data_IF_581623402318
#
_entry.id   IF_581623402318
#
_cell.length_a   1.000
_cell.length_b   1.000
_cell.length_c   1.000
_cell.angle_alpha   90.00
_cell.angle_beta   90.00
_cell.angle_gamma   90.00
#
_symmetry.space_group_name_H-M   'P 1'
#
loop_
_entity.id
_entity.type
_entity.pdbx_description
1 polymer ?
#
# COMPACT_ATOMS: atom_id res chain seq x y z
N UNK A 1 1.54 -11.15 -8.06
CA UNK A 1 1.01 -9.90 -9.12
C UNK A 1 0.59 -9.34 -8.62
N UNK A 2 0.72 -8.19 -8.71
CA UNK A 2 0.43 -6.83 -7.22
C UNK A 2 -1.28 -6.60 -7.59
N UNK A 3 -1.76 -7.07 -6.99
CA UNK A 3 -3.38 -6.12 -6.79
C UNK A 3 -3.64 -4.66 -6.31
N UNK A 4 -2.64 -4.58 -5.57
CA UNK A 4 -2.81 -2.95 -4.80
C UNK A 4 -2.73 -2.05 -5.82
N UNK A 5 -1.94 -2.10 -7.12
CA UNK A 5 -2.31 -0.97 -8.14
C UNK A 5 -3.76 -1.02 -8.17
N UNK A 6 -4.74 -1.89 -8.02
CA UNK A 6 -6.52 -1.79 -8.39
C UNK A 6 -6.65 -1.12 -7.11
N UNK A 7 -6.24 -0.87 -5.65
CA UNK A 7 -6.79 -0.23 -5.04
C UNK A 7 -6.88 1.69 -5.04
N UNK A 8 -5.36 1.44 -5.60
CA UNK A 8 -4.71 3.18 -6.20
C UNK A 8 -5.51 3.31 -6.90
N UNK A 9 -5.89 2.32 -8.24
CA UNK A 9 -6.54 3.22 -8.94
C UNK A 9 -8.44 3.27 -8.46
N UNK A 10 -8.38 3.15 -7.49
CA UNK A 10 -10.49 3.24 -7.31
C UNK A 10 -10.37 4.83 -6.49
N UNK A 11 -9.08 4.54 -6.05
CA UNK A 11 -9.33 6.61 -5.04
C UNK A 11 -8.59 7.27 -6.49
N UNK A 12 -7.98 7.37 -7.59
CA UNK A 12 -7.77 7.97 -8.51
C UNK A 12 -8.63 8.88 -9.01
N UNK A 13 -10.09 8.70 -8.95
CA UNK A 13 -11.29 9.04 -9.26
C UNK A 13 -11.35 10.25 -8.22
N UNK A 14 -10.69 10.99 -7.60
CA UNK A 14 -10.99 11.84 -6.15
C UNK A 14 -9.92 12.96 -6.00
N UNK A 15 -8.56 12.58 -6.81
CA UNK A 15 -7.80 13.14 -6.47
C UNK A 15 -6.92 13.53 -7.77
N UNK A 16 -6.50 15.09 -8.21
CA UNK A 16 -6.56 15.53 -9.26
C UNK A 16 -4.62 15.54 -9.79
N UNK A 17 -3.94 14.54 -8.28
CA UNK A 17 -2.31 15.21 -8.17
C UNK A 17 -1.51 14.35 -8.75
N UNK A 18 -1.42 13.56 -9.80
CA UNK A 18 -1.10 12.18 -9.97
C UNK A 18 -0.13 12.10 -10.89
N UNK A 19 1.17 13.60 -11.42
CA UNK A 19 2.30 13.70 -11.90
C UNK A 19 3.57 13.47 -10.79
N UNK A 20 3.69 13.36 -9.38
CA UNK A 20 5.16 14.07 -8.82
C UNK A 20 4.84 12.37 -7.57
N UNK A 21 6.12 11.45 -8.05
CA UNK A 21 6.73 11.27 -6.87
C UNK A 21 6.50 11.76 -6.11
N UNK A 22 5.96 11.66 -4.55
CA UNK A 22 6.28 12.56 -3.81
C UNK A 22 7.46 12.08 -2.68
N UNK A 23 7.86 12.59 -1.78
CA UNK A 23 9.18 12.50 -1.47
C UNK A 23 9.30 10.91 -0.66
N UNK A 24 8.23 10.59 -0.18
CA UNK A 24 8.17 9.19 0.29
C UNK A 24 9.08 7.91 -0.70
N UNK A 25 7.99 8.33 -1.80
CA UNK A 25 8.40 7.44 -3.02
C UNK A 25 10.12 7.64 -3.14
N UNK A 26 9.96 9.03 -3.34
CA UNK A 26 12.02 9.52 -3.64
C UNK A 26 12.51 8.85 -2.78
N UNK A 27 12.79 9.09 -1.81
CA UNK A 27 14.12 8.59 -0.58
C UNK A 27 13.46 8.10 0.91
N UNK A 28 12.03 7.13 1.17
CA UNK A 28 11.42 6.63 1.59
C UNK A 28 12.43 5.35 1.73
N UNK A 29 12.52 4.41 2.95
CA UNK A 29 12.68 3.28 2.89
C UNK A 29 12.16 2.39 3.12
N UNK A 30 11.90 1.45 2.83
CA UNK A 30 10.99 -0.10 2.20
C UNK A 30 11.08 -0.60 3.18
N UNK A 31 10.27 -1.27 4.09
CA UNK A 31 10.32 -2.04 5.32
C UNK A 31 10.18 -3.77 4.61
N UNK A 32 8.67 -3.99 4.31
CA UNK A 32 8.46 -5.12 4.10
C UNK A 32 7.41 -5.59 2.53
N UNK A 33 7.82 -4.40 2.04
CA UNK A 33 7.14 -5.19 0.12
C UNK A 33 8.11 -5.97 -0.55
N UNK A 34 7.69 -6.54 -1.25
CA UNK A 34 8.65 -6.96 -2.66
C UNK A 34 9.24 -5.79 -3.18
N UNK A 35 8.22 -4.95 -3.82
CA UNK A 35 8.53 -3.80 -4.77
C UNK A 35 8.53 -2.43 -4.06
N UNK A 36 8.45 -1.47 -4.50
CA UNK A 36 8.01 -0.21 -4.10
C UNK A 36 6.35 0.02 -3.85
N UNK A 37 5.60 -1.10 -3.67
CA UNK A 37 3.87 -0.47 -3.50
C UNK A 37 4.06 0.09 -2.39
N UNK A 38 4.61 -0.90 -1.02
CA UNK A 38 4.35 -0.01 0.32
C UNK A 38 4.55 1.48 0.40
N UNK A 39 5.80 2.22 -0.54
CA UNK A 39 6.24 3.31 -0.27
C UNK A 39 5.03 4.26 -1.30
N UNK A 40 4.66 3.52 -2.48
CA UNK A 40 3.76 3.71 -3.21
C UNK A 40 2.28 4.58 -2.36
N UNK A 41 1.89 3.26 -1.67
CA UNK A 41 0.78 3.98 -0.61
C UNK A 41 1.12 4.71 -0.15
N UNK A 42 2.23 4.72 0.98
CA UNK A 42 2.87 5.69 2.00
C UNK A 42 2.61 7.17 1.52
N UNK A 43 3.74 7.63 -0.27
CA UNK A 43 3.57 8.57 -0.52
C UNK A 43 1.96 8.95 -1.14
N UNK A 44 1.01 8.36 -1.49
CA UNK A 44 0.32 8.50 -2.03
C UNK A 44 -0.64 8.76 -1.00
N UNK A 45 -1.04 8.68 0.55
CA UNK A 45 -1.19 8.68 1.60
C UNK A 45 -0.84 9.97 2.07
N UNK A 46 0.50 10.25 2.09
CA UNK A 46 1.42 11.06 2.76
C UNK A 46 1.33 10.99 4.32
N UNK A 47 1.49 8.93 4.48
CA UNK A 47 1.70 8.25 5.99
C UNK A 47 0.62 8.72 6.30
N UNK A 48 -0.44 9.03 5.88
CA UNK A 48 -2.18 8.79 6.83
C UNK A 48 -2.00 7.96 7.56
N UNK A 49 -2.62 8.18 8.88
CA UNK A 49 -3.18 7.23 9.87
C UNK A 49 -4.14 6.84 9.76
N UNK A 50 -4.57 5.79 10.36
CA UNK A 50 -5.92 5.40 10.45
C UNK A 50 -7.34 4.89 9.22
N UNK A 51 -6.70 4.64 8.31
CA UNK A 51 -6.98 3.89 7.12
C UNK A 51 -7.78 2.60 6.59
N UNK A 52 -8.70 2.08 5.86
CA UNK A 52 -9.01 0.58 5.69
C UNK A 52 -7.90 0.16 4.74
N UNK A 53 -7.60 -0.91 4.83
CA UNK A 53 -7.19 -1.48 2.99
C UNK A 53 -7.92 -2.98 2.65
N UNK A 54 -8.14 -3.26 1.54
CA UNK A 54 -8.27 -4.52 1.52
C UNK A 54 -7.16 -5.29 0.18
N UNK A 55 -6.23 -6.44 0.73
CA UNK A 55 -5.25 -6.61 -0.11
C UNK A 55 -5.65 -7.95 -0.79
N UNK A 56 -5.89 -7.99 -1.60
CA UNK A 56 -6.04 -9.08 -2.61
C UNK A 56 -5.02 -9.88 -3.28
N UNK A 57 -4.51 -11.74 -3.22
CA UNK A 57 -3.30 -12.17 -3.83
C UNK A 57 -2.25 -11.90 -2.43
N UNK A 58 -2.73 -12.09 -1.62
CA UNK A 58 -1.43 -11.61 -0.47
C UNK A 58 -1.16 -12.79 -0.25
N UNK A 59 0.82 -13.04 -0.27
CA UNK A 59 1.81 -13.74 0.04
C UNK A 59 1.88 -14.61 1.39
N UNK A 60 2.52 -13.52 1.77
CA UNK A 60 2.80 -13.73 3.29
C UNK A 60 2.30 -12.36 4.11
N UNK A 61 2.03 -12.97 5.39
CA UNK A 61 1.16 -11.96 6.46
C UNK A 61 1.96 -10.64 6.68
N UNK A 62 3.59 -10.86 6.63
CA UNK A 62 4.52 -10.05 7.12
C UNK A 62 5.44 -9.83 6.17
N UNK A 63 6.41 -11.20 5.99
CA UNK A 63 7.18 -10.87 4.16
C UNK A 63 6.82 -10.69 2.74
N UNK A 64 7.46 -9.84 2.33
CA UNK A 64 6.34 -9.47 0.95
C UNK A 64 4.92 -8.62 1.18
N UNK A 65 5.15 -8.21 2.36
CA UNK A 65 3.56 -7.93 2.12
C UNK A 65 3.34 -6.36 2.14
N UNK A 66 2.73 -6.03 1.31
CA UNK A 66 2.78 -4.33 1.00
C UNK A 66 1.66 -3.42 1.86
N UNK A 67 1.02 -4.18 2.94
CA UNK A 67 0.29 -3.79 3.66
C UNK A 67 0.29 -3.52 5.09
N UNK A 68 1.41 -4.45 5.75
CA UNK A 68 1.86 -4.92 7.25
C UNK A 68 2.51 -3.67 7.41
N UNK A 69 3.20 -2.51 6.68
CA UNK A 69 3.69 -1.32 7.15
C UNK A 69 2.14 -0.63 7.92
N UNK A 70 1.39 -0.42 6.83
CA UNK A 70 0.20 0.39 6.90
C UNK A 70 -0.72 -0.08 8.25
N UNK A 71 -0.81 -1.57 8.79
CA UNK A 71 -1.36 -2.15 9.72
C UNK A 71 -0.41 -1.67 10.77
N UNK A 72 1.00 -2.01 11.54
CA UNK A 72 1.68 -1.91 12.08
C UNK A 72 1.91 -0.44 12.78
N UNK A 73 2.49 0.23 11.90
CA UNK A 73 2.76 1.29 11.99
C UNK A 73 2.10 2.86 11.33
N UNK A 74 0.51 2.52 10.81
CA UNK A 74 -0.14 3.64 10.78
C UNK A 74 -1.00 3.44 11.33
N UNK A 75 -1.67 1.97 12.09
CA UNK A 75 -2.47 1.76 12.59
C UNK A 75 -4.13 1.85 11.36
N UNK A 76 -3.97 0.93 10.51
CA UNK A 76 -4.47 1.24 9.02
C UNK A 76 -5.42 -0.77 10.34
N UNK A 77 -6.47 -0.37 9.04
CA UNK A 77 -7.39 -1.85 9.29
C UNK A 77 -7.30 -2.37 8.05
N UNK A 78 -7.71 -3.78 8.14
CA UNK A 78 -7.98 -4.84 6.99
C UNK A 78 -8.25 -5.90 6.56
N UNK A 79 -8.69 -6.15 5.17
CA UNK A 79 -8.66 -7.23 5.16
C UNK A 79 -7.73 -7.97 4.05
N UNK A 80 -6.98 -8.98 4.58
CA UNK A 80 -6.13 -9.57 3.33
C UNK A 80 -6.85 -10.56 2.80
N UNK A 81 -6.72 -11.21 1.45
CA UNK A 81 -7.51 -11.71 0.84
C UNK A 81 -6.50 -13.16 0.16
N UNK A 82 -5.89 -14.29 0.20
CA UNK A 82 -5.55 -14.90 -0.64
C UNK A 82 -6.24 -16.04 -1.34
N UNK A 83 -6.27 -16.55 -2.53
CA UNK A 83 -6.90 -17.83 -2.90
C UNK A 83 -5.92 -18.58 -2.97
N UNK A 84 -6.28 -20.29 -2.45
CA UNK A 84 -4.88 -21.12 -2.64
C UNK A 84 -4.27 -21.17 -4.10
N UNK A 85 -3.59 -21.24 -4.49
CA UNK A 85 -2.80 -21.57 -5.67
C UNK A 85 -2.19 -22.44 -5.65
#
# INVERSE_FOLDING_TARGET
MSTLIFCVLFSCLIAPGWLVAGPILKSGQKFYSWNNEELIIRDFFADRKGGFFLDIGCVHYRDSSNTYYLEKHLRWSGIAVDAPV
#
